data_IF_464406560706
#
_entry.id   IF_464406560706
#
_cell.length_a   1.000
_cell.length_b   1.000
_cell.length_c   1.000
_cell.angle_alpha   90.00
_cell.angle_beta   90.00
_cell.angle_gamma   90.00
#
_symmetry.space_group_name_H-M   'P 1'
#
loop_
_entity.id
_entity.type
_entity.pdbx_description
1 polymer ?
#
# COMPACT_ATOMS: atom_id res chain seq x y z
N UNK A 1 8.74 -14.40 -4.04
CA UNK A 1 9.59 -13.35 -4.23
C UNK A 1 9.41 -12.47 -5.52
N UNK A 2 7.65 -11.37 -5.26
CA UNK A 2 7.21 -10.47 -6.26
C UNK A 2 7.57 -9.70 -6.05
N UNK A 3 8.04 -8.85 -4.77
CA UNK A 3 8.36 -7.58 -4.82
C UNK A 3 7.26 -6.72 -4.83
N UNK A 4 6.76 -6.89 -5.20
CA UNK A 4 5.07 -6.19 -5.91
C UNK A 4 4.16 -6.50 -5.21
N UNK A 5 2.86 -5.61 -4.88
CA UNK A 5 1.52 -5.60 -4.06
C UNK A 5 0.94 -6.68 -5.16
N UNK A 6 -0.18 -7.56 -4.53
CA UNK A 6 -0.95 -8.64 -5.18
C UNK A 6 -1.77 -8.75 -4.45
N UNK A 7 -3.28 -9.58 -4.57
CA UNK A 7 -4.19 -9.30 -4.22
C UNK A 7 -4.60 -9.92 -2.78
N UNK A 8 -5.20 -9.53 -2.27
CA UNK A 8 -5.78 -9.82 -1.38
C UNK A 8 -7.16 -10.17 -1.29
N UNK A 9 -7.38 -11.75 -0.65
CA UNK A 9 -8.74 -12.25 -1.24
C UNK A 9 -8.95 -13.01 0.81
N UNK A 10 -10.14 -12.72 0.77
CA UNK A 10 -10.65 -12.86 2.50
C UNK A 10 -11.88 -13.60 2.03
N UNK A 11 -12.18 -14.42 2.81
CA UNK A 11 -13.16 -15.53 3.00
C UNK A 11 -14.37 -15.41 4.49
N UNK A 12 -15.40 -14.34 4.73
CA UNK A 12 -15.81 -13.88 5.89
C UNK A 12 -16.54 -15.41 6.11
N UNK A 13 -16.82 -16.17 5.54
CA UNK A 13 -17.71 -17.28 6.03
C UNK A 13 -16.49 -18.43 7.17
N UNK A 14 -15.38 -19.00 6.43
CA UNK A 14 -13.88 -19.44 7.35
C UNK A 14 -13.41 -18.02 8.37
N UNK A 15 -13.53 -16.90 8.08
CA UNK A 15 -12.58 -16.08 8.81
C UNK A 15 -11.25 -16.33 7.99
N UNK A 16 -10.72 -16.01 7.11
CA UNK A 16 -9.66 -16.36 6.74
C UNK A 16 -9.22 -15.22 5.42
N UNK A 17 -8.01 -14.78 5.64
CA UNK A 17 -7.46 -13.77 4.92
C UNK A 17 -6.37 -14.31 3.97
N UNK A 18 -5.88 -13.79 3.07
CA UNK A 18 -4.71 -14.27 1.87
C UNK A 18 -4.55 -13.02 1.60
N UNK A 19 -2.85 -12.55 2.09
CA UNK A 19 -2.22 -11.71 1.10
C UNK A 19 -1.08 -11.91 0.36
N UNK A 20 -1.34 -12.29 -0.84
CA UNK A 20 -0.48 -12.71 -1.76
C UNK A 20 1.32 -12.31 -1.46
N UNK A 21 0.94 -11.13 -1.79
CA UNK A 21 2.40 -10.05 -1.38
C UNK A 21 1.65 -8.25 -0.86
N UNK A 22 2.84 -8.19 0.23
CA UNK A 22 2.28 -6.80 0.09
C UNK A 22 3.37 -5.62 -0.24
N UNK A 23 4.57 -6.26 -1.08
CA UNK A 23 5.14 -5.56 -1.88
C UNK A 23 6.84 -4.97 -0.98
N UNK A 24 7.01 -4.40 -1.32
CA UNK A 24 8.47 -4.03 -0.14
C UNK A 24 8.10 -2.64 0.24
N UNK A 25 8.47 -2.75 1.73
CA UNK A 25 8.54 -1.45 2.64
C UNK A 25 9.43 -0.31 2.35
N UNK A 26 10.03 -0.80 1.83
CA UNK A 26 11.64 0.36 0.98
C UNK A 26 12.24 -0.53 -0.39
N UNK A 27 11.32 -0.26 -1.12
CA UNK A 27 11.84 -0.53 -2.75
C UNK A 27 12.29 0.68 -3.34
N UNK A 28 13.36 -0.24 -4.01
CA UNK A 28 14.70 0.89 -4.43
C UNK A 28 14.11 1.47 -6.33
N UNK A 29 12.93 1.00 -6.62
CA UNK A 29 12.60 1.11 -7.80
C UNK A 29 13.35 0.58 -9.29
N UNK A 30 14.44 -0.38 -8.83
CA UNK A 30 15.04 -1.20 -9.74
C UNK A 30 14.19 -1.87 -10.77
N UNK A 31 13.38 -3.13 -10.07
CA UNK A 31 12.13 -3.64 -10.32
C UNK A 31 10.54 -2.72 -10.42
N UNK A 32 10.35 -2.88 -11.53
CA UNK A 32 9.34 -1.61 -11.87
C UNK A 32 8.07 -2.11 -10.69
N UNK A 33 8.38 -0.96 -10.08
CA UNK A 33 6.86 -1.00 -8.83
C UNK A 33 7.18 -1.72 -7.69
N UNK A 34 8.56 -2.09 -7.34
CA UNK A 34 8.97 -2.32 -6.26
C UNK A 34 9.43 -0.96 -5.35
N UNK A 35 8.94 0.15 -5.81
CA UNK A 35 8.92 1.93 -4.88
C UNK A 35 7.35 1.75 -4.44
N UNK A 36 6.51 0.53 -4.51
CA UNK A 36 5.29 1.15 -3.43
C UNK A 36 4.98 0.08 -3.27
N UNK A 37 4.11 0.11 -1.98
CA UNK A 37 3.38 -1.46 -1.50
C UNK A 37 2.31 -0.52 -0.63
N UNK A 38 1.98 -1.46 0.70
CA UNK A 38 0.58 -1.11 1.37
C UNK A 38 1.16 -1.81 2.72
N UNK A 39 1.51 -1.34 3.87
CA UNK A 39 0.98 -1.56 5.39
C UNK A 39 -0.56 -2.11 5.10
N UNK A 40 -0.09 -3.50 6.00
CA UNK A 40 -1.66 -4.12 5.72
C UNK A 40 -2.11 -4.33 7.42
N UNK A 41 -3.50 -3.87 7.56
CA UNK A 41 -4.56 -3.63 9.07
C UNK A 41 -5.17 -4.68 8.95
N UNK A 42 -4.97 -5.68 9.65
CA UNK A 42 -5.91 -7.29 9.52
C UNK A 42 -6.75 -7.15 11.30
N UNK A 43 -8.02 -7.19 11.22
CA UNK A 43 -8.83 -6.90 12.60
C UNK A 43 -8.72 -8.58 12.75
N UNK A 44 -8.75 -9.09 14.10
CA UNK A 44 -9.36 -10.38 14.29
C UNK A 44 -9.92 -10.06 15.41
N UNK A 45 -11.21 -11.10 15.56
CA UNK A 45 -11.97 -11.43 16.34
C UNK A 45 -11.62 -12.66 16.83
N UNK A 46 -11.77 -13.17 18.50
CA UNK A 46 -12.04 -14.09 19.19
C UNK A 46 -13.07 -14.09 19.30
N UNK A 47 -14.22 -15.52 19.50
CA UNK A 47 -14.83 -15.70 20.41
C UNK A 47 -14.49 -16.85 21.19
N UNK A 48 -14.86 -16.42 22.50
CA UNK A 48 -14.32 -17.01 24.21
C UNK A 48 -15.51 -18.10 23.79
N UNK A 49 -16.63 -17.90 23.79
CA UNK A 49 -17.66 -19.40 23.99
C UNK A 49 -17.64 -20.15 23.18
N UNK A 50 -17.34 -19.93 21.11
CA UNK A 50 -17.30 -20.79 20.34
C UNK A 50 -15.81 -20.77 20.47
N UNK A 51 -14.94 -20.67 20.93
CA UNK A 51 -13.57 -21.16 20.76
C UNK A 51 -12.90 -20.94 19.72
N UNK A 52 -13.49 -20.01 18.78
CA UNK A 52 -13.34 -19.83 17.14
C UNK A 52 -12.19 -18.36 17.23
N UNK A 53 -11.48 -18.07 15.54
CA UNK A 53 -10.91 -16.81 16.02
C UNK A 53 -10.81 -16.55 14.77
N UNK A 54 -11.70 -15.37 14.34
CA UNK A 54 -11.69 -15.02 12.95
C UNK A 54 -10.92 -13.74 12.24
N UNK A 55 -10.36 -14.02 11.17
CA UNK A 55 -10.13 -12.05 10.40
C UNK A 55 -11.63 -11.79 10.20
N UNK A 56 -11.95 -10.43 10.76
CA UNK A 56 -13.48 -10.35 10.83
C UNK A 56 -13.23 -8.83 9.63
N UNK A 57 -12.04 -8.50 9.26
CA UNK A 57 -11.94 -7.56 8.53
C UNK A 57 -10.47 -6.95 8.07
N UNK A 58 -10.22 -5.70 7.26
CA UNK A 58 -9.04 -5.67 7.30
C UNK A 58 -8.93 -4.68 5.93
N UNK A 59 -7.97 -3.52 6.37
CA UNK A 59 -7.92 -2.21 5.74
C UNK A 59 -6.28 -2.22 4.87
N UNK A 60 -6.21 -1.18 4.36
CA UNK A 60 -4.51 -0.88 3.73
C UNK A 60 -4.49 0.45 3.52
N UNK A 61 -3.15 0.72 3.96
CA UNK A 61 -2.47 1.78 3.67
C UNK A 61 -1.46 2.09 2.66
N UNK A 62 -1.69 2.39 1.26
CA UNK A 62 -0.84 2.67 0.40
C UNK A 62 0.14 3.17 0.50
N UNK A 63 1.54 3.08 0.49
CA UNK A 63 2.90 3.75 0.69
C UNK A 63 3.80 3.94 -0.58
N UNK A 64 4.61 4.79 -0.51
CA UNK A 64 5.42 5.07 -1.60
C UNK A 64 6.44 5.29 -1.40
N UNK A 65 7.86 4.55 -1.82
CA UNK A 65 9.51 5.01 -1.44
C UNK A 65 9.37 6.02 -2.63
N UNK A 66 9.73 7.16 -2.34
CA UNK A 66 10.07 8.40 -3.09
C UNK A 66 11.43 8.10 -3.57
N UNK A 67 12.09 8.78 -4.87
CA UNK A 67 13.36 8.50 -5.48
C UNK A 67 14.07 10.08 -5.04
N UNK A 68 15.49 10.00 -5.17
CA UNK A 68 16.57 11.03 -4.62
C UNK A 68 15.75 12.39 -5.56
N UNK A 69 15.25 12.36 -6.83
CA UNK A 69 14.52 13.43 -7.41
C UNK A 69 13.40 13.78 -7.41
N UNK A 70 12.99 12.97 -6.44
CA UNK A 70 11.23 13.50 -6.48
C UNK A 70 11.00 13.92 -5.07
N UNK A 71 11.76 14.85 -4.19
CA UNK A 71 11.72 15.44 -3.57
C UNK A 71 13.11 16.07 -2.90
N UNK A 72 13.51 16.34 -1.51
CA UNK A 72 14.67 16.67 -0.74
C UNK A 72 16.29 15.98 -1.38
N UNK A 73 16.26 15.74 -2.32
CA UNK A 73 17.68 15.03 -2.23
C UNK A 73 17.89 13.24 -1.73
N UNK A 74 16.25 13.30 -0.46
CA UNK A 74 16.28 11.75 -0.09
C UNK A 74 15.61 10.81 0.03
N UNK A 75 16.12 9.43 -0.38
CA UNK A 75 14.63 8.15 -0.40
C UNK A 75 13.92 8.17 0.74
N UNK A 76 12.47 8.11 0.62
CA UNK A 76 11.65 8.59 1.63
C UNK A 76 10.51 7.33 1.43
N UNK A 77 9.86 6.68 2.56
CA UNK A 77 8.98 6.21 2.57
C UNK A 77 7.46 7.15 3.20
N UNK A 78 6.57 7.34 2.04
CA UNK A 78 5.60 8.51 2.68
C UNK A 78 4.52 7.64 2.45
N UNK A 79 3.09 8.15 2.96
CA UNK A 79 1.75 7.76 2.81
C UNK A 79 1.34 8.04 1.84
N UNK A 80 0.66 7.43 0.99
CA UNK A 80 0.36 7.88 -0.56
C UNK A 80 -0.39 8.83 -0.48
N UNK A 81 -1.58 8.91 0.05
CA UNK A 81 -3.14 9.62 -0.06
C UNK A 81 -2.60 10.71 1.07
N UNK A 82 -2.21 10.97 1.80
CA UNK A 82 -1.43 12.09 2.14
C UNK A 82 -0.54 12.99 1.70
N UNK A 83 0.67 12.24 1.17
CA UNK A 83 0.97 12.89 0.77
C UNK A 83 0.83 13.71 -0.89
N UNK A 84 -0.35 13.11 -1.78
CA UNK A 84 -1.30 13.46 -2.50
C UNK A 84 -1.87 14.67 -2.02
N UNK A 85 -2.68 14.67 -0.82
CA UNK A 85 -3.36 15.30 -0.19
C UNK A 85 -2.57 16.68 -0.19
N UNK A 86 -1.77 16.46 0.81
CA UNK A 86 -0.33 17.76 1.05
C UNK A 86 -0.07 18.62 0.08
N UNK A 87 0.07 17.66 -1.28
CA UNK A 87 0.61 18.19 -2.38
C UNK A 87 -0.65 19.40 -3.27
N UNK A 88 -1.74 18.57 -3.36
CA UNK A 88 -2.62 19.21 -3.41
C UNK A 88 -3.19 20.42 -2.98
N UNK A 89 -2.74 20.75 -1.13
CA UNK A 89 -3.30 21.63 -1.02
C UNK A 89 -2.23 22.85 -0.58
N UNK A 90 -1.06 22.60 -0.90
CA UNK A 90 0.18 23.35 -1.19
C UNK A 90 0.99 23.11 0.10
N UNK A 91 0.42 22.55 1.12
CA UNK A 91 1.10 21.87 2.35
C UNK A 91 2.56 21.61 2.60
N UNK A 92 3.05 20.95 1.15
CA UNK A 92 4.36 20.57 1.04
C UNK A 92 5.05 21.14 -0.31
N UNK A 93 6.10 21.80 0.06
CA UNK A 93 6.86 22.30 -0.99
C UNK A 93 8.20 20.91 -1.74
N UNK A 94 7.72 19.83 -0.80
CA UNK A 94 9.15 19.13 -1.28
C UNK A 94 8.64 17.87 -2.12
N UNK A 95 7.28 18.09 -2.89
CA UNK A 95 6.41 17.16 -3.51
C UNK A 95 6.72 17.43 -4.73
N UNK A 96 7.63 16.87 -5.52
CA UNK A 96 7.32 17.37 -6.96
C UNK A 96 5.91 17.05 -7.86
N UNK A 97 5.74 17.80 -8.39
CA UNK A 97 4.80 17.14 -10.07
C UNK A 97 5.25 16.12 -10.60
N UNK A 98 6.13 15.49 -11.08
CA UNK A 98 6.57 14.15 -11.37
C UNK A 98 6.47 13.04 -10.24
N UNK A 99 6.88 13.73 -8.68
CA UNK A 99 5.92 12.48 -7.81
C UNK A 99 5.02 12.45 -7.77
N UNK A 100 3.84 13.60 -7.19
CA UNK A 100 2.63 13.25 -7.65
C UNK A 100 1.94 12.66 -8.71
N UNK A 101 2.13 12.63 -9.78
CA UNK A 101 1.90 11.58 -11.00
C UNK A 101 2.23 10.16 -10.96
N UNK A 102 3.59 10.22 -10.29
CA UNK A 102 4.02 8.85 -10.16
C UNK A 102 3.31 8.24 -9.07
N UNK A 103 2.96 9.02 -7.71
CA UNK A 103 2.02 8.43 -6.58
C UNK A 103 0.30 7.58 -7.18
N UNK A 104 -0.07 8.83 -7.88
CA UNK A 104 -1.18 8.48 -8.48
C UNK A 104 -1.07 7.42 -9.31
N UNK A 105 -0.33 7.04 -10.05
CA UNK A 105 -0.16 6.04 -11.08
C UNK A 105 -0.34 4.70 -10.35
N UNK A 106 0.22 4.89 -9.12
CA UNK A 106 0.76 3.80 -8.09
C UNK A 106 -0.38 3.40 -7.14
N UNK A 107 -1.30 4.01 -6.80
CA UNK A 107 -2.35 4.33 -6.26
C UNK A 107 -3.15 3.09 -6.95
N UNK A 108 -3.56 3.70 -8.51
CA UNK A 108 -4.29 2.85 -9.15
C UNK A 108 -3.70 1.69 -9.29
N UNK A 109 -2.58 1.49 -9.61
CA UNK A 109 -1.99 -0.19 -9.59
C UNK A 109 -2.47 -0.78 -8.58
N UNK A 110 -2.19 -0.35 -7.56
CA UNK A 110 -2.01 -1.26 -5.94
C UNK A 110 -3.66 -1.56 -5.57
N UNK A 111 -4.59 -0.23 -5.82
CA UNK A 111 -6.19 -0.48 -6.01
C UNK A 111 -6.71 -1.92 -6.88
N UNK A 112 -6.28 -2.02 -8.13
CA UNK A 112 -6.01 -3.00 -9.50
C UNK A 112 -5.68 -4.47 -9.00
N UNK A 113 -4.64 -4.32 -8.29
CA UNK A 113 -3.88 -6.12 -7.70
C UNK A 113 -4.23 -6.15 -6.93
N UNK A 114 -5.02 -5.61 -5.92
CA UNK A 114 -5.57 -5.86 -4.61
C UNK A 114 -6.98 -6.77 -4.61
N UNK A 115 -7.47 -6.02 -5.57
CA UNK A 115 -8.88 -6.45 -6.60
C UNK A 115 -8.77 -7.72 -7.58
N UNK A 116 -7.47 -8.48 -7.19
CA UNK A 116 -6.99 -9.19 -8.33
C UNK A 116 -7.36 -8.98 -10.05
N UNK A 117 -7.34 -7.32 -10.29
CA UNK A 117 -7.50 -7.14 -11.59
C UNK A 117 -6.64 -6.61 -12.89
N UNK A 118 -5.48 -6.71 -11.37
CA UNK A 118 -3.96 -6.24 -12.45
C UNK A 118 -2.80 -7.04 -12.47
#
# INVERSE_FOLDING_TARGET
HPHLVQQIEMNEKSGTLIAYSLGDFFGDATLGGSNYSIILDVEVTKDADLKTTKVTGYSYIPIYTTKESEGDGYRRVVRTKEAMYAYENNYVDKVTADCYTSMKKSLERIESRISGKG
#
